data_IF_679248719454
#
_entry.id   IF_679248719454
#
_cell.length_a   1.000
_cell.length_b   1.000
_cell.length_c   1.000
_cell.angle_alpha   90.00
_cell.angle_beta   90.00
_cell.angle_gamma   90.00
#
_symmetry.space_group_name_H-M   'P 1'
#
loop_
_entity.id
_entity.type
_entity.pdbx_description
1 polymer ?
#
# COMPACT_ATOMS: atom_id res chain seq x y z
N UNK A 1 -83.67 -23.17 -3.36
CA UNK A 1 -82.73 -22.45 -2.53
C UNK A 1 -81.65 -23.25 -3.11
N UNK A 2 -80.93 -21.97 -4.00
CA UNK A 2 -79.58 -22.25 -4.99
C UNK A 2 -78.65 -21.49 -3.92
N UNK A 3 -77.45 -22.42 -3.53
CA UNK A 3 -76.30 -21.21 -2.94
C UNK A 3 -75.28 -21.47 -4.07
N UNK A 4 -75.38 -19.99 -4.61
CA UNK A 4 -74.22 -19.87 -5.92
C UNK A 4 -72.96 -19.74 -4.97
N UNK A 5 -71.73 -20.73 -5.30
CA UNK A 5 -70.77 -20.36 -4.58
C UNK A 5 -70.01 -19.24 -5.98
N UNK A 6 -69.72 -18.11 -5.02
CA UNK A 6 -68.60 -17.83 -6.23
C UNK A 6 -67.11 -17.86 -5.55
N UNK A 7 -66.57 -18.20 -6.58
CA UNK A 7 -64.59 -18.31 -6.74
C UNK A 7 -64.13 -17.20 -6.81
N UNK A 8 -63.64 -16.99 -5.60
CA UNK A 8 -62.73 -15.95 -6.04
C UNK A 8 -61.05 -16.02 -6.48
N UNK A 9 -61.09 -15.87 -7.56
CA UNK A 9 -59.45 -16.03 -8.41
C UNK A 9 -58.55 -15.14 -7.72
N UNK A 10 -57.63 -14.84 -7.08
CA UNK A 10 -56.55 -14.25 -6.19
C UNK A 10 -55.45 -14.51 -7.27
N UNK A 11 -55.08 -13.73 -8.24
CA UNK A 11 -54.26 -13.68 -9.41
C UNK A 11 -53.13 -13.16 -8.46
N UNK A 12 -51.80 -13.55 -8.08
CA UNK A 12 -50.78 -13.75 -7.09
C UNK A 12 -49.67 -12.70 -8.10
N UNK A 13 -49.33 -11.38 -8.40
CA UNK A 13 -48.57 -10.98 -9.35
C UNK A 13 -47.37 -11.00 -8.23
N UNK A 14 -46.60 -11.94 -9.10
CA UNK A 14 -45.25 -12.02 -8.69
C UNK A 14 -44.33 -11.01 -9.02
N UNK A 15 -44.21 -9.89 -8.19
CA UNK A 15 -42.58 -8.72 -9.30
C UNK A 15 -41.42 -8.92 -8.83
N UNK A 16 -40.71 -10.07 -10.00
CA UNK A 16 -39.22 -9.98 -9.86
C UNK A 16 -38.29 -8.60 -9.63
N UNK A 17 -38.15 -8.70 -8.97
CA UNK A 17 -37.09 -7.45 -8.10
C UNK A 17 -35.81 -7.90 -9.05
N UNK A 18 -35.65 -7.30 -9.97
CA UNK A 18 -34.56 -7.81 -10.45
C UNK A 18 -33.48 -6.86 -9.72
N UNK A 19 -32.77 -7.11 -8.86
CA UNK A 19 -31.57 -6.43 -8.45
C UNK A 19 -30.39 -5.89 -9.19
N UNK A 20 -30.18 -4.51 -9.50
CA UNK A 20 -29.00 -3.92 -10.81
C UNK A 20 -28.12 -4.29 -9.64
N UNK A 21 -26.89 -5.48 -9.83
CA UNK A 21 -25.96 -5.51 -9.28
C UNK A 21 -25.02 -4.40 -9.45
N UNK A 22 -25.15 -2.90 -9.43
CA UNK A 22 -24.21 -1.77 -9.39
C UNK A 22 -22.87 -2.20 -9.27
N UNK A 23 -22.22 -2.55 -10.45
CA UNK A 23 -20.52 -2.63 -10.46
C UNK A 23 -19.78 -1.09 -9.59
N UNK A 24 -19.70 -1.65 -8.19
CA UNK A 24 -19.27 -0.69 -7.45
C UNK A 24 -17.82 0.03 -8.05
N UNK A 25 -17.46 1.32 -8.56
CA UNK A 25 -16.30 1.77 -8.57
C UNK A 25 -14.90 1.15 -8.00
N UNK A 26 -14.03 0.73 -9.11
CA UNK A 26 -12.66 0.24 -8.07
C UNK A 26 -11.93 0.93 -7.69
N UNK A 27 -12.18 0.71 -6.43
CA UNK A 27 -11.33 1.86 -4.93
C UNK A 27 -9.83 1.51 -5.62
N UNK A 28 -9.41 2.63 -5.65
CA UNK A 28 -7.62 2.73 -5.52
C UNK A 28 -7.06 2.92 -4.59
N UNK A 29 -6.36 2.44 -4.05
CA UNK A 29 -5.42 2.83 -2.52
C UNK A 29 -5.28 4.41 -2.25
N UNK A 30 -5.77 4.80 -1.30
CA UNK A 30 -5.14 6.40 -0.98
C UNK A 30 -3.82 6.02 -0.53
N UNK A 31 -2.76 7.45 -0.85
CA UNK A 31 -1.63 7.58 -0.27
C UNK A 31 -1.66 8.13 1.39
N UNK A 32 -1.46 7.60 2.36
CA UNK A 32 -1.03 8.44 3.64
C UNK A 32 0.06 9.13 3.52
N UNK A 33 1.14 8.62 3.29
CA UNK A 33 2.15 9.85 3.47
C UNK A 33 3.80 9.69 2.58
N UNK A 34 4.25 10.51 2.20
CA UNK A 34 5.39 10.59 1.11
C UNK A 34 6.81 11.12 1.84
N UNK A 35 8.20 10.65 1.97
CA UNK A 35 9.12 11.06 2.47
C UNK A 35 10.52 10.50 1.93
N UNK A 36 11.34 11.70 1.75
CA UNK A 36 12.50 10.85 1.12
C UNK A 36 13.76 10.68 2.00
N UNK A 37 15.14 10.78 1.72
CA UNK A 37 15.91 10.94 2.75
C UNK A 37 16.17 12.01 4.09
N UNK A 38 15.21 11.43 4.72
CA UNK A 38 15.18 12.57 6.11
C UNK A 38 15.86 11.69 7.67
N UNK A 39 15.88 12.40 8.89
CA UNK A 39 16.47 12.37 9.63
C UNK A 39 15.55 10.90 10.33
N UNK A 40 16.26 10.31 11.51
CA UNK A 40 15.87 9.08 11.59
C UNK A 40 14.23 9.39 12.54
N UNK A 41 14.46 10.66 13.37
CA UNK A 41 13.72 10.79 14.62
C UNK A 41 12.07 10.93 13.69
N UNK A 42 12.19 11.97 12.46
CA UNK A 42 10.88 11.89 11.38
C UNK A 42 10.71 10.76 10.44
N UNK A 43 11.42 10.21 10.16
CA UNK A 43 11.37 8.28 9.71
C UNK A 43 10.50 7.67 10.88
N UNK A 44 10.76 7.58 11.91
CA UNK A 44 9.79 7.01 12.56
C UNK A 44 8.31 7.79 13.21
N UNK A 45 8.37 8.73 13.23
CA UNK A 45 7.31 9.25 13.80
C UNK A 45 6.28 9.08 12.42
N UNK A 46 6.46 9.65 11.20
CA UNK A 46 5.72 8.97 10.16
C UNK A 46 4.97 7.24 10.29
N UNK A 47 6.37 6.17 10.30
CA UNK A 47 5.77 5.29 10.30
C UNK A 47 5.19 5.10 11.52
N UNK A 48 5.38 5.72 12.63
CA UNK A 48 4.59 5.42 14.05
C UNK A 48 3.13 5.66 13.57
N UNK A 49 2.26 6.97 12.85
CA UNK A 49 1.32 7.47 12.57
C UNK A 49 1.27 6.18 11.28
N UNK A 50 1.93 6.05 10.77
CA UNK A 50 1.39 4.62 9.73
C UNK A 50 0.93 3.06 10.16
N UNK A 51 2.04 3.14 11.42
CA UNK A 51 1.66 1.93 11.88
C UNK A 51 0.05 2.03 12.83
N UNK A 52 -0.05 3.07 13.82
CA UNK A 52 -1.45 3.70 14.35
C UNK A 52 -2.77 3.50 13.29
N UNK A 53 -2.70 3.73 12.15
CA UNK A 53 -3.73 3.80 10.86
C UNK A 53 -3.96 2.35 11.05
N UNK A 54 -2.82 1.52 10.57
CA UNK A 54 -3.34 0.25 10.14
C UNK A 54 -3.45 -1.00 11.24
N UNK A 55 -3.17 -0.51 12.16
CA UNK A 55 -3.91 -1.19 13.92
C UNK A 55 -5.57 -0.95 13.80
N UNK A 56 -5.52 0.56 13.41
CA UNK A 56 -6.89 0.65 13.98
C UNK A 56 -8.12 0.64 12.59
N UNK A 57 -7.34 0.12 11.25
CA UNK A 57 -8.11 -0.80 10.18
C UNK A 57 -7.77 -1.60 10.20
N UNK A 58 -7.93 -2.87 10.93
CA UNK A 58 -7.03 -4.23 10.83
C UNK A 58 -7.19 -4.98 9.26
N UNK A 59 -8.23 -4.55 8.69
CA UNK A 59 -9.02 -5.06 7.17
C UNK A 59 -7.85 -4.63 6.08
N UNK A 60 -7.15 -3.29 6.02
CA UNK A 60 -6.41 -2.69 5.48
C UNK A 60 -5.56 -3.14 5.41
N UNK A 61 -4.88 -3.34 3.93
CA UNK A 61 -3.03 -3.81 4.09
C UNK A 61 -2.28 -2.20 3.61
N UNK A 62 -1.21 -1.83 4.41
CA UNK A 62 0.02 -0.81 3.96
C UNK A 62 0.79 -1.74 3.23
N UNK A 63 0.39 -0.53 2.33
CA UNK A 63 1.92 -1.06 0.71
C UNK A 63 2.79 0.19 1.27
N UNK A 64 4.14 -0.21 1.11
CA UNK A 64 5.17 0.58 0.98
C UNK A 64 6.23 0.74 -0.75
N UNK A 65 5.73 1.67 -1.30
CA UNK A 65 6.19 1.83 -2.62
C UNK A 65 7.37 3.05 -2.28
N UNK A 66 8.81 2.30 -3.05
CA UNK A 66 9.84 2.71 -2.69
C UNK A 66 10.62 2.79 -3.76
N UNK A 67 11.14 3.69 -4.23
CA UNK A 67 11.56 4.54 -5.57
C UNK A 67 13.42 4.65 -5.50
N UNK A 68 14.68 3.72 -5.97
CA UNK A 68 15.63 4.06 -5.95
C UNK A 68 15.96 5.49 -6.44
N UNK A 69 16.91 6.19 -5.30
CA UNK A 69 17.67 7.09 -5.84
C UNK A 69 18.76 7.19 -7.25
N UNK A 70 18.80 8.09 -8.30
CA UNK A 70 19.68 8.15 -8.89
C UNK A 70 21.40 8.47 -8.28
N UNK A 71 21.62 9.28 -7.24
CA UNK A 71 22.38 9.66 -5.91
C UNK A 71 21.58 8.98 -4.33
N UNK A 72 22.29 8.88 -3.47
CA UNK A 72 22.34 8.51 -2.11
C UNK A 72 23.57 9.50 -1.41
N UNK A 73 23.34 10.66 -0.80
CA UNK A 73 23.94 11.30 0.21
C UNK A 73 25.46 11.41 -1.13
N UNK A 74 25.06 12.27 -2.22
CA UNK A 74 25.96 12.81 -2.95
C UNK A 74 27.05 11.26 -3.34
N UNK A 75 26.52 10.01 -3.66
CA UNK A 75 27.27 8.92 -4.42
C UNK A 75 26.19 8.14 -4.91
N UNK A 76 26.76 7.27 -5.82
CA UNK A 76 25.80 5.98 -6.68
C UNK A 76 25.47 4.95 -5.49
N UNK A 77 24.12 4.94 -5.66
CA UNK A 77 23.74 3.75 -5.20
C UNK A 77 24.09 2.29 -4.96
N UNK A 78 23.94 1.46 -4.42
CA UNK A 78 24.56 -0.24 -4.38
C UNK A 78 23.04 -0.82 -5.06
N UNK A 79 23.45 -1.37 -5.78
CA UNK A 79 22.20 -2.86 -6.47
C UNK A 79 21.59 -3.45 -5.71
N UNK A 80 20.17 -2.93 -5.26
CA UNK A 80 19.48 -3.09 -3.97
C UNK A 80 19.45 -2.73 -3.52
N UNK A 81 20.16 -1.42 -2.72
CA UNK A 81 20.20 -0.60 -1.82
C UNK A 81 18.99 0.02 -1.26
N UNK A 82 17.75 0.42 -2.20
CA UNK A 82 16.54 0.75 -2.52
C UNK A 82 15.47 -0.11 -1.66
N UNK A 83 15.81 -1.59 -1.87
CA UNK A 83 14.86 -2.44 -1.53
C UNK A 83 15.38 -2.88 0.28
N UNK A 84 16.64 -2.59 0.15
CA UNK A 84 17.00 -3.11 1.84
C UNK A 84 16.60 -1.77 2.71
N UNK A 85 16.30 -0.87 2.25
CA UNK A 85 15.81 0.65 3.01
C UNK A 85 14.56 0.25 3.12
N UNK A 86 13.69 -0.30 2.05
CA UNK A 86 12.69 -0.69 2.13
C UNK A 86 12.22 -1.42 3.13
N UNK A 87 12.90 -2.60 3.34
CA UNK A 87 12.50 -3.85 4.40
C UNK A 87 12.62 -3.35 5.18
N UNK A 88 13.89 -2.37 6.10
CA UNK A 88 14.19 -1.83 6.93
C UNK A 88 12.87 -1.19 7.83
N UNK A 89 12.24 -0.53 6.88
CA UNK A 89 10.75 0.28 7.36
C UNK A 89 9.76 -0.97 7.43
N UNK A 90 9.29 -1.82 7.15
CA UNK A 90 8.71 -2.78 6.93
C UNK A 90 8.54 -3.87 8.38
N UNK A 91 10.03 -4.00 8.54
CA UNK A 91 10.98 -4.42 9.77
C UNK A 91 10.38 -3.80 11.23
N UNK A 92 10.33 -2.54 10.67
CA UNK A 92 10.31 -1.31 12.05
C UNK A 92 8.65 -1.23 12.25
N UNK A 93 7.94 -1.56 11.36
CA UNK A 93 6.30 -1.85 11.56
C UNK A 93 6.12 -2.83 12.22
N UNK A 94 6.49 -4.45 11.59
CA UNK A 94 6.37 -5.11 11.97
C UNK A 94 6.96 -5.69 13.58
N UNK A 95 8.09 -5.57 13.63
CA UNK A 95 8.80 -5.68 15.08
C UNK A 95 8.68 -4.92 16.07
N UNK A 96 8.48 -3.26 15.77
CA UNK A 96 8.49 -2.81 16.70
C UNK A 96 7.27 -2.14 17.20
N UNK A 97 6.68 -2.03 16.27
CA UNK A 97 5.06 -1.33 16.39
C UNK A 97 4.16 -2.58 16.17
N UNK A 98 4.66 -3.61 16.36
CA UNK A 98 3.52 -5.34 16.45
C UNK A 98 2.03 -4.93 14.73
N UNK A 99 2.62 -4.18 14.02
CA UNK A 99 1.76 -4.33 13.03
C UNK A 99 2.45 -5.92 12.46
N UNK A 100 1.06 -6.61 12.04
CA UNK A 100 1.13 -7.99 10.89
C UNK A 100 1.75 -7.94 10.06
N UNK A 101 2.89 -8.92 9.70
CA UNK A 101 3.52 -9.23 9.12
C UNK A 101 3.02 -8.79 7.32
N UNK A 102 2.13 -9.72 7.26
CA UNK A 102 1.28 -10.01 6.44
C UNK A 102 0.17 -8.93 5.67
N UNK A 103 0.03 -7.72 6.83
CA UNK A 103 -0.78 -6.17 6.57
C UNK A 103 0.05 -5.29 5.85
N UNK A 104 1.62 -5.37 5.62
CA UNK A 104 2.41 -4.59 5.30
C UNK A 104 3.08 -5.24 4.15
N UNK A 105 2.71 -4.67 2.56
CA UNK A 105 3.30 -4.82 1.38
C UNK A 105 4.56 -4.17 1.30
N UNK A 106 5.08 -4.85 -0.17
CA UNK A 106 6.36 -3.36 -0.10
C UNK A 106 6.12 -4.11 -2.03
N UNK A 107 6.65 -3.02 -3.22
CA UNK A 107 6.35 -2.63 -3.90
C UNK A 107 7.64 -1.86 -4.70
N UNK A 108 8.51 -2.26 -5.33
CA UNK A 108 9.50 -1.61 -6.35
C UNK A 108 8.80 -0.40 -7.05
N UNK A 109 8.87 0.69 -7.31
CA UNK A 109 8.17 1.98 -8.00
C UNK A 109 9.33 2.02 -8.79
N UNK A 110 10.56 1.78 -8.71
CA UNK A 110 11.34 2.15 -10.10
C UNK A 110 12.45 2.89 -9.08
N UNK A 111 12.98 4.26 -10.17
CA UNK A 111 13.92 5.29 -10.03
C UNK A 111 13.55 6.83 -9.76
N UNK A 112 13.77 7.52 -8.89
CA UNK A 112 13.86 8.81 -8.89
C UNK A 112 14.87 9.40 -8.68
N UNK A 113 15.23 10.69 -8.72
CA UNK A 113 16.19 11.54 -8.48
C UNK A 113 17.05 11.09 -7.33
N UNK A 114 16.21 11.45 -6.41
CA UNK A 114 16.13 11.04 -5.13
C UNK A 114 15.90 9.51 -4.47
N UNK A 115 16.31 8.96 -3.72
CA UNK A 115 15.39 7.92 -2.85
C UNK A 115 14.26 8.46 -2.15
N UNK A 116 13.14 7.52 -2.44
CA UNK A 116 11.91 8.01 -1.96
C UNK A 116 10.67 7.13 -1.49
N UNK A 117 10.11 7.18 -0.69
CA UNK A 117 9.38 6.45 -0.24
C UNK A 117 7.65 6.96 -0.25
N UNK A 118 6.66 5.99 -0.80
CA UNK A 118 5.34 6.39 -0.91
C UNK A 118 4.63 5.18 0.13
N UNK A 119 4.02 5.83 1.32
CA UNK A 119 3.00 4.80 1.92
C UNK A 119 1.31 4.71 1.74
N UNK A 120 0.90 3.74 1.66
CA UNK A 120 -0.53 3.79 0.96
C UNK A 120 -1.58 2.80 1.97
N UNK A 121 -2.46 3.45 2.37
CA UNK A 121 -3.34 2.71 2.38
C UNK A 121 -4.36 1.84 1.53
N UNK A 122 -4.33 0.25 1.89
CA UNK A 122 -5.59 -0.34 0.17
C UNK A 122 -6.14 -0.93 1.43
N UNK A 123 -7.50 -0.60 1.07
CA UNK A 123 -8.95 -1.24 0.95
C UNK A 123 -8.98 -2.81 0.58
N UNK A 124 -9.46 -3.45 1.03
CA UNK A 124 -9.85 -5.02 0.70
C UNK A 124 -10.37 -4.93 -0.88
N UNK A 125 -10.27 -5.11 -1.34
CA UNK A 125 -10.66 -5.53 -3.30
C UNK A 125 -10.28 -4.12 -4.26
N UNK A 126 -9.31 -3.22 -3.25
CA UNK A 126 -8.62 -1.86 -3.72
C UNK A 126 -7.51 -2.29 -4.99
N UNK A 127 -7.29 -1.63 -6.06
CA UNK A 127 -6.61 -1.38 -7.20
C UNK A 127 -5.24 -1.26 -6.45
N UNK A 128 -4.08 -1.86 -6.26
CA UNK A 128 -2.68 -1.02 -6.24
C UNK A 128 -2.35 0.32 -6.85
N UNK A 129 -1.61 0.91 -6.56
CA UNK A 129 -1.19 2.52 -6.93
C UNK A 129 -0.19 1.70 -7.97
N UNK A 130 -0.42 2.65 -9.47
CA UNK A 130 0.82 2.26 -10.35
C UNK A 130 1.68 3.31 -10.03
N UNK A 131 2.94 2.73 -9.87
CA UNK A 131 4.87 3.64 -10.00
C UNK A 131 4.49 4.35 -11.13
N UNK A 132 4.82 5.79 -10.51
CA UNK A 132 5.87 6.78 -11.70
C UNK A 132 7.09 7.20 -11.73
N UNK A 133 7.71 5.71 -11.69
CA UNK A 133 9.24 6.42 -11.81
C UNK A 133 9.76 7.90 -12.64
N UNK A 134 10.61 8.48 -11.75
CA UNK A 134 10.72 9.92 -13.06
C UNK A 134 12.52 9.48 -13.76
N UNK A 135 12.58 8.34 -13.55
CA UNK A 135 14.55 8.39 -13.97
C UNK A 135 14.45 6.46 -14.61
N UNK A 136 14.65 6.54 -16.13
CA UNK A 136 14.57 5.39 -16.50
C UNK A 136 15.75 4.36 -15.77
N UNK A 137 15.75 3.19 -15.80
CA UNK A 137 16.58 2.06 -15.08
C UNK A 137 17.76 1.88 -15.27
N UNK A 138 17.82 2.04 -16.87
CA UNK A 138 18.86 1.76 -17.92
C UNK A 138 20.26 3.20 -17.27
N UNK A 139 19.33 4.25 -16.87
CA UNK A 139 20.38 5.21 -16.47
C UNK A 139 20.93 5.42 -14.59
N UNK A 140 20.53 4.35 -14.46
CA UNK A 140 21.24 3.76 -13.02
C UNK A 140 22.30 3.43 -13.15
N UNK A 141 23.44 4.28 -12.57
CA UNK A 141 24.93 3.50 -12.17
C UNK A 141 24.61 3.66 -11.07
N UNK A 142 25.34 1.87 -10.84
CA UNK A 142 25.59 1.49 -9.74
C UNK A 142 27.22 1.51 -9.17
N UNK A 143 27.56 1.57 -7.94
CA UNK A 143 28.71 1.55 -7.27
C UNK A 143 29.09 -0.13 -6.97
N UNK A 144 30.02 -0.52 -7.01
CA UNK A 144 30.53 -1.48 -6.28
C UNK A 144 29.84 -1.71 -4.63
N UNK A 145 29.63 -2.90 -4.11
CA UNK A 145 29.66 -3.56 -2.81
C UNK A 145 28.67 -3.92 -2.40
N UNK A 146 28.74 -4.80 -1.20
CA UNK A 146 27.55 -5.62 -0.87
C UNK A 146 26.44 -4.41 0.35
N UNK A 147 25.21 -4.69 -0.68
CA UNK A 147 24.18 -3.88 0.89
C UNK A 147 24.75 -4.47 2.05
N UNK A 148 24.46 -3.78 3.05
CA UNK A 148 24.59 -4.04 4.90
C UNK A 148 23.08 -3.42 5.12
N UNK A 149 21.91 -4.63 5.62
CA UNK A 149 20.72 -4.00 6.55
C UNK A 149 21.09 -2.87 7.50
N UNK A 150 22.16 -3.09 8.22
CA UNK A 150 22.75 -2.31 9.28
C UNK A 150 23.28 -0.58 8.50
N UNK A 151 23.63 -0.73 7.39
CA UNK A 151 23.92 0.83 7.09
C UNK A 151 23.11 2.15 7.03
N UNK A 152 21.22 1.04 7.30
CA UNK A 152 20.32 1.95 7.19
C UNK A 152 19.40 1.93 7.75
N UNK A 153 19.95 1.21 9.17
CA UNK A 153 18.92 1.51 10.36
C UNK A 153 19.32 2.69 11.09
N UNK A 154 18.19 3.07 10.92
CA UNK A 154 17.97 4.24 12.52
C UNK A 154 18.23 3.67 14.06
N UNK A 155 19.37 4.05 14.22
CA UNK A 155 20.14 3.34 15.50
C UNK A 155 18.87 4.31 16.49
N UNK A 156 18.27 2.74 17.05
CA UNK A 156 17.96 2.71 18.32
C UNK A 156 17.76 2.27 19.35
#
# INVERSE_FOLDING_TARGET
MNFVRRSLAILGVMILAAGMAGSAPLQVGRAFDEFGDINCEDEMARLDNFAIQLQNEPSVKGLIVFYGGKLFRGRLPKRGEAAARAARLKTYLVQRRGVRADQVMMMDGGYDQMWRVVLWIVPPGATLPKPNPTVPANEIKFRKGKVRARDYRCQI
#
